data_IF_369857750526
#
_entry.id   IF_369857750526
#
_cell.length_a   1.000
_cell.length_b   1.000
_cell.length_c   1.000
_cell.angle_alpha   90.00
_cell.angle_beta   90.00
_cell.angle_gamma   90.00
#
_symmetry.space_group_name_H-M   'P 1'
#
loop_
_entity.id
_entity.type
_entity.pdbx_description
1 polymer ?
#
# COMPACT_ATOMS: atom_id res chain seq x y z
N UNK A 1 7.16 -43.07 -12.80
CA UNK A 1 7.97 -42.46 -13.40
C UNK A 1 7.24 -41.38 -13.99
N UNK A 2 7.31 -40.23 -13.71
CA UNK A 2 7.52 -39.08 -14.40
C UNK A 2 7.16 -39.02 -15.66
N UNK A 3 6.22 -38.07 -16.40
CA UNK A 3 6.35 -37.22 -17.31
C UNK A 3 4.79 -36.93 -17.85
N UNK A 4 4.27 -35.61 -17.27
CA UNK A 4 3.66 -34.54 -18.09
C UNK A 4 3.93 -34.30 -19.20
N UNK A 5 3.03 -33.75 -19.56
CA UNK A 5 3.15 -32.64 -21.34
C UNK A 5 1.69 -31.89 -20.54
N UNK A 6 1.81 -31.10 -20.23
CA UNK A 6 0.67 -29.84 -20.47
C UNK A 6 0.93 -29.09 -22.36
N UNK A 7 -0.33 -29.17 -22.93
CA UNK A 7 0.04 -28.41 -24.20
C UNK A 7 -0.84 -26.98 -23.92
N UNK A 8 -0.77 -25.80 -23.86
CA UNK A 8 -1.31 -24.82 -23.71
C UNK A 8 -1.24 -24.19 -24.94
N UNK A 9 -2.33 -23.83 -26.01
CA UNK A 9 -2.41 -23.89 -27.35
C UNK A 9 -3.84 -22.42 -27.12
N UNK A 10 -3.86 -21.40 -26.78
CA UNK A 10 -5.04 -20.36 -26.80
C UNK A 10 -4.09 -18.95 -27.42
N UNK A 11 -4.18 -18.20 -28.60
CA UNK A 11 -4.02 -17.04 -28.79
C UNK A 11 -5.05 -16.41 -29.15
N UNK A 12 -4.83 -14.97 -28.64
CA UNK A 12 -5.86 -13.91 -29.06
C UNK A 12 -7.41 -13.53 -28.48
N UNK A 13 -7.46 -12.41 -27.32
CA UNK A 13 -8.33 -11.39 -27.36
C UNK A 13 -9.49 -11.03 -26.61
N UNK A 14 -9.23 -10.40 -25.50
CA UNK A 14 -10.10 -9.22 -24.53
C UNK A 14 -10.05 -9.99 -23.16
N UNK A 15 -9.62 -8.88 -22.11
CA UNK A 15 -9.69 -9.58 -20.67
C UNK A 15 -8.52 -9.63 -19.97
N UNK A 16 -7.34 -8.82 -19.64
CA UNK A 16 -6.80 -9.28 -18.79
C UNK A 16 -7.07 -9.42 -17.09
N UNK A 17 -7.40 -10.33 -17.02
CA UNK A 17 -7.73 -10.91 -15.36
C UNK A 17 -7.30 -12.44 -15.28
N UNK A 18 -6.18 -12.18 -14.56
CA UNK A 18 -5.57 -13.79 -14.00
C UNK A 18 -5.99 -13.79 -12.27
N UNK A 19 -6.78 -14.69 -11.78
CA UNK A 19 -7.46 -14.58 -10.82
C UNK A 19 -6.32 -15.54 -9.98
N UNK A 20 -5.52 -15.15 -9.01
CA UNK A 20 -4.55 -15.84 -7.73
C UNK A 20 -5.21 -16.52 -6.95
N UNK A 21 -5.37 -17.87 -6.61
CA UNK A 21 -5.80 -19.13 -5.71
C UNK A 21 -4.90 -19.13 -4.79
N UNK A 22 -4.66 -18.56 -3.65
CA UNK A 22 -3.63 -18.80 -2.70
C UNK A 22 -4.63 -19.33 -1.01
N UNK A 23 -3.52 -20.66 -0.69
CA UNK A 23 -4.29 -21.45 0.58
C UNK A 23 -3.50 -20.85 1.52
N UNK A 24 -5.19 -20.83 2.35
CA UNK A 24 -5.26 -20.10 3.55
C UNK A 24 -3.99 -20.11 4.40
N UNK A 25 -2.91 -21.12 4.59
CA UNK A 25 -2.11 -21.47 5.57
C UNK A 25 -1.03 -20.41 5.16
N UNK A 26 -0.81 -19.64 4.37
CA UNK A 26 0.41 -19.18 3.79
C UNK A 26 0.27 -17.49 4.66
N UNK A 27 -1.09 -16.76 4.64
CA UNK A 27 -1.23 -15.17 5.17
C UNK A 27 -1.68 -15.11 6.24
N UNK A 28 -0.70 -14.18 7.29
CA UNK A 28 -0.98 -13.33 8.12
C UNK A 28 -1.70 -12.37 7.90
N UNK A 29 -2.75 -12.01 7.65
CA UNK A 29 -3.93 -11.02 7.14
C UNK A 29 -3.84 -9.48 8.20
N UNK A 30 -3.07 -9.23 9.23
CA UNK A 30 -2.78 -8.50 10.27
C UNK A 30 -1.59 -7.61 9.77
N UNK A 31 -0.75 -8.04 9.31
CA UNK A 31 0.89 -7.44 8.78
C UNK A 31 0.63 -7.24 7.47
N UNK A 32 0.09 -7.41 7.01
CA UNK A 32 0.16 -6.98 5.45
C UNK A 32 -0.25 -6.04 4.62
N UNK A 33 0.37 -4.89 4.33
CA UNK A 33 0.21 -3.43 3.58
C UNK A 33 0.12 -3.94 1.93
N UNK A 34 -0.89 -4.13 1.79
CA UNK A 34 -0.95 -4.18 0.01
C UNK A 34 -1.07 -3.13 -0.43
N UNK A 35 -0.28 -2.72 -1.75
CA UNK A 35 -0.30 -1.52 -2.54
C UNK A 35 -1.91 -1.41 -3.09
N UNK A 36 -2.62 -0.65 -3.21
CA UNK A 36 -4.05 -0.44 -4.48
C UNK A 36 -4.23 -1.77 -5.41
N UNK A 37 -5.14 -2.46 -5.12
CA UNK A 37 -5.44 -3.51 -5.84
C UNK A 37 -6.64 -3.35 -6.59
N UNK A 38 -7.04 -4.00 -7.70
CA UNK A 38 -8.54 -3.61 -8.09
C UNK A 38 -9.17 -4.67 -7.89
N UNK A 39 -10.41 -4.25 -7.28
CA UNK A 39 -11.02 -5.26 -6.92
C UNK A 39 -11.64 -6.47 -7.51
N UNK A 40 -12.19 -7.58 -6.91
CA UNK A 40 -12.83 -8.63 -7.94
C UNK A 40 -13.70 -8.00 -7.98
N UNK A 41 -14.54 -7.18 -9.50
CA UNK A 41 -15.33 -6.84 -10.22
C UNK A 41 -16.21 -8.16 -10.62
N UNK A 42 -15.82 -9.32 -10.73
CA UNK A 42 -16.78 -9.97 -11.10
C UNK A 42 -16.39 -11.95 -10.38
N UNK A 43 -17.17 -13.01 -10.29
CA UNK A 43 -16.79 -14.43 -9.91
C UNK A 43 -17.76 -14.49 -10.74
N UNK A 44 -17.77 -15.66 -11.39
CA UNK A 44 -18.63 -16.81 -12.33
C UNK A 44 -18.28 -18.05 -11.36
N UNK A 45 -19.75 -18.84 -11.04
CA UNK A 45 -19.88 -19.91 -10.45
C UNK A 45 -20.82 -21.11 -11.18
N UNK A 46 -19.81 -21.94 -11.45
CA UNK A 46 -20.37 -23.26 -11.91
C UNK A 46 -22.00 -23.81 -11.45
N UNK A 47 -22.87 -23.27 -12.56
CA UNK A 47 -24.15 -23.82 -12.07
C UNK A 47 -25.60 -22.58 -11.89
N UNK A 48 -24.79 -21.61 -11.40
CA UNK A 48 -25.36 -20.15 -10.38
C UNK A 48 -25.30 -19.04 -11.54
N UNK A 49 -23.90 -19.16 -12.18
CA UNK A 49 -23.99 -17.96 -13.16
C UNK A 49 -22.96 -16.49 -12.79
N UNK A 50 -22.86 -15.93 -13.28
CA UNK A 50 -22.14 -14.74 -12.93
C UNK A 50 -22.83 -13.78 -11.51
N UNK A 51 -21.79 -13.08 -10.51
CA UNK A 51 -22.08 -12.50 -10.17
C UNK A 51 -20.90 -10.81 -10.29
N UNK A 52 -21.55 -9.69 -10.50
CA UNK A 52 -20.87 -8.43 -10.65
C UNK A 52 -20.79 -7.69 -9.17
N UNK A 53 -19.16 -6.85 -9.31
CA UNK A 53 -19.83 -6.11 -7.80
C UNK A 53 -19.08 -5.24 -8.33
N UNK A 54 -19.68 -3.61 -7.60
CA UNK A 54 -19.04 -2.44 -7.98
C UNK A 54 -18.43 -1.53 -6.51
N UNK A 55 -17.63 -0.65 -6.64
CA UNK A 55 -16.85 -0.49 -5.79
C UNK A 55 -16.54 1.37 -6.05
N UNK A 56 -16.72 1.82 -4.67
CA UNK A 56 -16.11 3.04 -4.25
C UNK A 56 -15.12 2.75 -3.21
N UNK A 57 -14.07 3.58 -3.99
CA UNK A 57 -12.86 3.45 -2.59
C UNK A 57 -12.54 2.46 -2.25
N UNK A 58 -12.42 1.01 -2.98
CA UNK A 58 -12.09 -0.07 -3.11
C UNK A 58 -13.25 -0.72 -1.56
N UNK A 59 -14.33 -0.09 -1.64
CA UNK A 59 -15.39 -0.71 -0.95
C UNK A 59 -16.31 -0.86 -1.67
N UNK A 60 -16.95 -2.62 -1.53
CA UNK A 60 -17.99 -2.91 -2.43
C UNK A 60 -18.85 -1.88 -1.95
N UNK A 61 -19.72 -1.42 -3.11
CA UNK A 61 -20.88 -0.68 -2.79
C UNK A 61 -22.55 -1.41 -3.71
N UNK A 62 -21.91 -2.26 -4.12
CA UNK A 62 -23.11 -3.10 -4.64
C UNK A 62 -22.57 -4.84 -5.05
N UNK A 63 -23.36 -5.78 -5.06
CA UNK A 63 -23.25 -6.86 -5.78
C UNK A 63 -24.49 -6.94 -6.63
N UNK A 64 -24.54 -7.77 -8.29
CA UNK A 64 -25.59 -8.02 -9.05
C UNK A 64 -25.35 -9.51 -9.19
N UNK A 65 -26.43 -10.36 -8.63
CA UNK A 65 -26.43 -11.61 -9.44
C UNK A 65 -27.77 -11.72 -10.15
N UNK A 66 -27.90 -13.27 -10.66
CA UNK A 66 -28.64 -13.35 -11.83
C UNK A 66 -30.29 -12.91 -11.41
N UNK A 67 -30.95 -12.66 -10.16
CA UNK A 67 -31.76 -12.76 -9.87
C UNK A 67 -31.76 -11.96 -8.80
N UNK A 68 -31.04 -11.12 -7.86
CA UNK A 68 -31.23 -10.32 -6.91
C UNK A 68 -29.86 -9.03 -6.78
N UNK A 69 -30.17 -7.72 -6.88
CA UNK A 69 -29.03 -6.97 -5.91
C UNK A 69 -29.15 -6.05 -5.13
N UNK A 70 -27.99 -6.05 -4.04
CA UNK A 70 -27.66 -5.22 -3.10
C UNK A 70 -26.92 -4.33 -3.13
N UNK A 71 -27.01 -3.08 -2.63
CA UNK A 71 -26.30 -1.88 -2.36
C UNK A 71 -26.02 -2.04 -0.67
N UNK A 72 -25.04 -1.06 -0.93
CA UNK A 72 -23.83 -1.13 0.05
C UNK A 72 -23.84 0.06 1.01
N UNK A 73 -23.89 0.91 1.51
CA UNK A 73 -23.53 2.28 2.08
C UNK A 73 -22.72 1.99 3.18
N UNK A 74 -21.77 2.96 3.23
CA UNK A 74 -20.87 2.92 4.73
C UNK A 74 -20.52 4.38 5.15
N UNK A 75 -20.05 4.03 6.53
CA UNK A 75 -19.90 5.41 7.29
C UNK A 75 -18.85 6.25 6.78
N UNK A 76 -17.97 7.21 7.19
CA UNK A 76 -17.19 8.33 6.98
C UNK A 76 -15.89 7.48 7.57
N UNK A 77 -15.78 6.63 8.19
CA UNK A 77 -14.99 5.61 8.94
C UNK A 77 -14.88 4.53 7.88
N UNK A 78 -15.19 3.95 6.98
CA UNK A 78 -15.33 2.54 6.18
C UNK A 78 -16.11 1.45 6.24
N UNK A 79 -16.53 1.90 7.49
CA UNK A 79 -18.01 0.36 8.19
C UNK A 79 -18.66 0.65 7.29
N UNK A 80 -19.27 -0.54 7.32
CA UNK A 80 -20.60 -1.36 6.47
C UNK A 80 -21.64 -0.87 7.48
N UNK A 81 -22.48 0.59 7.25
CA UNK A 81 -23.71 0.47 8.05
C UNK A 81 -24.78 0.22 7.37
N UNK A 82 -25.24 -0.41 6.10
CA UNK A 82 -26.05 -0.60 5.77
C UNK A 82 -26.37 -1.43 4.49
N UNK A 83 -27.16 -2.73 4.07
CA UNK A 83 -27.15 -3.52 2.88
C UNK A 83 -28.70 -3.46 2.71
N UNK A 84 -28.72 -2.76 1.50
CA UNK A 84 -30.31 -3.28 0.87
C UNK A 84 -30.24 -3.61 -0.28
N UNK A 85 -31.48 -4.83 -0.98
CA UNK A 85 -31.62 -5.64 -2.16
C UNK A 85 -32.83 -4.86 -2.59
N UNK A 86 -33.39 -3.86 -2.00
CA UNK A 86 -34.49 -3.20 -2.50
C UNK A 86 -36.10 -3.86 -2.03
N UNK A 87 -35.90 -4.92 -1.94
CA UNK A 87 -36.80 -5.35 -1.10
C UNK A 87 -37.02 -5.64 0.64
N UNK A 88 -35.91 -5.70 1.23
CA UNK A 88 -35.37 -6.15 2.56
C UNK A 88 -34.17 -5.65 2.95
N UNK A 89 -33.63 -4.62 3.96
CA UNK A 89 -32.67 -3.91 4.38
C UNK A 89 -32.25 -4.44 5.57
N UNK A 90 -30.99 -4.15 6.13
CA UNK A 90 -30.24 -4.23 7.24
C UNK A 90 -29.40 -3.14 7.10
N UNK A 91 -29.62 -2.84 8.46
CA UNK A 91 -28.87 -1.34 9.61
C UNK A 91 -27.71 -2.13 10.09
N UNK A 92 -26.45 -1.71 10.30
CA UNK A 92 -25.43 -2.77 11.14
C UNK A 92 -25.16 -1.58 12.29
N UNK A 93 -25.15 -1.95 13.61
CA UNK A 93 -24.70 -1.27 14.61
C UNK A 93 -23.40 -1.41 15.06
N UNK A 94 -22.68 -0.51 15.35
CA UNK A 94 -21.06 -0.34 15.75
C UNK A 94 -21.02 -0.28 17.12
N UNK A 95 -19.62 -0.10 17.97
CA UNK A 95 -18.80 0.29 18.34
C UNK A 95 -17.84 0.38 18.32
N UNK A 96 -17.01 1.43 18.06
CA UNK A 96 -15.32 1.70 17.52
C UNK A 96 -15.71 0.80 16.56
N UNK A 97 -14.86 0.07 16.02
CA UNK A 97 -14.57 -0.74 14.71
C UNK A 97 -15.32 -2.01 14.91
N UNK A 98 -16.01 -2.38 15.94
CA UNK A 98 -16.93 -3.52 16.29
C UNK A 98 -18.06 -3.76 15.80
N UNK A 99 -18.26 -4.81 14.74
CA UNK A 99 -20.49 -4.92 14.50
C UNK A 99 -20.51 -5.71 15.83
N UNK A 100 -21.66 -4.72 16.68
CA UNK A 100 -22.52 -5.42 17.60
C UNK A 100 -23.45 -5.88 17.24
N UNK A 101 -23.93 -5.55 16.23
CA UNK A 101 -25.06 -6.65 15.46
C UNK A 101 -25.72 -5.93 14.63
N UNK A 102 -26.94 -6.02 14.24
CA UNK A 102 -28.13 -5.75 12.87
C UNK A 102 -29.45 -4.94 13.64
N UNK A 103 -30.24 -4.44 12.66
CA UNK A 103 -31.58 -4.37 12.52
C UNK A 103 -31.80 -4.70 11.62
N UNK A 104 -32.93 -5.54 11.51
CA UNK A 104 -33.54 -5.95 10.08
C UNK A 104 -35.32 -6.27 10.61
N UNK A 105 -36.04 -5.64 9.84
CA UNK A 105 -37.45 -5.66 10.14
C UNK A 105 -37.94 -5.11 11.30
N UNK A 106 -37.27 -3.76 11.37
CA UNK A 106 -37.30 -2.58 12.71
C UNK A 106 -37.09 -3.76 14.51
N UNK A 107 -36.21 -5.11 13.94
CA UNK A 107 -35.47 -5.62 15.43
C UNK A 107 -34.39 -5.61 15.32
N UNK A 108 -33.71 -5.13 16.77
CA UNK A 108 -32.54 -5.31 17.20
C UNK A 108 -32.04 -6.71 17.29
N UNK A 109 -30.65 -6.97 16.58
CA UNK A 109 -30.04 -8.58 17.00
C UNK A 109 -28.59 -8.15 17.48
N UNK A 110 -28.38 -8.63 18.59
CA UNK A 110 -26.72 -8.31 18.90
C UNK A 110 -26.40 -9.44 18.86
N UNK A 111 -24.51 -9.54 18.37
CA UNK A 111 -23.88 -11.00 18.33
C UNK A 111 -23.31 -11.09 19.76
N UNK A 112 -22.48 -11.73 19.72
CA UNK A 112 -22.05 -12.70 20.92
C UNK A 112 -20.55 -13.79 19.46
N UNK A 113 -19.62 -12.75 20.04
CA UNK A 113 -18.24 -12.90 19.64
C UNK A 113 -17.73 -14.35 19.98
N UNK A 114 -16.46 -15.06 19.76
CA UNK A 114 -15.53 -15.96 19.99
C UNK A 114 -14.13 -14.89 20.29
N UNK A 115 -13.34 -15.61 20.78
CA UNK A 115 -11.52 -14.85 20.58
C UNK A 115 -11.17 -14.72 19.71
N UNK A 116 -11.59 -14.93 18.28
CA UNK A 116 -10.89 -14.42 17.38
C UNK A 116 -11.51 -13.94 16.26
N UNK A 117 -12.90 -13.13 16.53
CA UNK A 117 -13.57 -11.96 15.89
C UNK A 117 -14.97 -13.09 15.18
N UNK A 118 -15.14 -14.38 15.68
CA UNK A 118 -16.08 -14.37 14.54
C UNK A 118 -17.15 -14.48 15.67
N UNK A 119 -18.43 -14.26 14.51
CA UNK A 119 -20.04 -14.41 15.26
C UNK A 119 -20.25 -15.60 15.40
N UNK A 120 -20.55 -15.96 16.83
CA UNK A 120 -20.77 -17.65 17.08
C UNK A 120 -22.28 -17.63 17.52
N UNK A 121 -22.95 -16.35 18.08
CA UNK A 121 -24.38 -16.50 17.99
C UNK A 121 -24.53 -15.38 17.68
N UNK A 122 -26.34 -15.31 18.09
CA UNK A 122 -26.95 -13.94 17.77
C UNK A 122 -28.13 -13.80 19.18
N UNK A 123 -28.46 -12.84 20.22
CA UNK A 123 -29.46 -12.73 20.81
C UNK A 123 -30.86 -12.19 19.95
N UNK A 124 -32.00 -11.87 20.55
CA UNK A 124 -33.10 -10.68 20.67
C UNK A 124 -32.73 -9.85 21.08
N UNK A 125 -33.53 -9.03 20.56
CA UNK A 125 -33.65 -7.73 22.11
C UNK A 125 -33.82 -7.93 23.45
N UNK A 126 -34.33 -8.76 23.82
CA UNK A 126 -34.30 -9.57 25.66
C UNK A 126 -32.98 -10.62 25.60
N UNK A 127 -31.58 -10.11 24.79
CA UNK A 127 -30.94 -11.00 25.53
C UNK A 127 -31.16 -12.64 25.10
N UNK A 128 -31.97 -13.29 24.41
CA UNK A 128 -31.93 -14.56 24.56
C UNK A 128 -31.33 -15.12 22.97
N UNK A 129 -30.40 -15.71 23.51
CA UNK A 129 -30.09 -16.88 21.77
C UNK A 129 -30.99 -17.15 20.88
N UNK A 130 -30.82 -16.82 19.87
CA UNK A 130 -31.78 -17.18 18.58
C UNK A 130 -31.16 -17.56 17.75
N UNK A 131 -29.63 -17.46 17.49
CA UNK A 131 -29.05 -18.56 16.56
C UNK A 131 -27.47 -18.91 16.60
N UNK A 132 -27.03 -19.85 16.86
CA UNK A 132 -25.92 -20.48 16.97
C UNK A 132 -25.07 -20.70 15.34
N UNK A 133 -23.52 -20.44 15.66
CA UNK A 133 -23.05 -20.67 14.32
C UNK A 133 -21.62 -21.71 14.60
N UNK A 134 -21.43 -22.68 13.34
CA UNK A 134 -20.61 -23.31 13.75
C UNK A 134 -19.47 -23.53 12.18
N UNK A 135 -18.13 -23.03 12.54
CA UNK A 135 -17.35 -22.87 11.23
C UNK A 135 -16.37 -24.05 11.14
N UNK A 136 -17.10 -24.93 10.48
CA UNK A 136 -16.40 -26.21 9.91
C UNK A 136 -16.01 -26.72 8.67
N UNK A 137 -14.85 -26.26 8.21
CA UNK A 137 -14.56 -26.45 6.57
C UNK A 137 -14.74 -27.85 6.15
N UNK A 138 -15.49 -27.61 5.33
CA UNK A 138 -15.73 -26.93 3.93
C UNK A 138 -17.44 -26.41 4.84
N UNK A 139 -17.86 -26.13 5.83
CA UNK A 139 -18.84 -25.99 6.17
C UNK A 139 -19.56 -24.82 7.07
N UNK A 140 -20.67 -24.03 6.90
CA UNK A 140 -21.14 -23.36 8.13
C UNK A 140 -22.06 -23.48 8.38
N UNK A 141 -22.42 -24.30 9.02
CA UNK A 141 -23.42 -24.75 9.65
C UNK A 141 -24.31 -23.52 10.61
N UNK A 142 -25.59 -22.84 10.46
CA UNK A 142 -26.66 -22.35 11.42
C UNK A 142 -27.28 -23.30 11.95
N UNK A 143 -27.49 -22.81 13.39
CA UNK A 143 -28.43 -23.80 14.26
C UNK A 143 -29.70 -22.66 15.09
N UNK A 144 -30.71 -22.88 14.46
CA UNK A 144 -31.62 -22.48 15.79
C UNK A 144 -31.74 -22.92 16.53
N UNK A 145 -32.31 -22.75 17.55
CA UNK A 145 -32.16 -23.42 19.58
C UNK A 145 -34.01 -23.66 19.33
N UNK A 146 -34.47 -24.46 19.35
CA UNK A 146 -35.49 -25.40 19.77
C UNK A 146 -35.91 -25.95 20.91
N UNK A 147 -36.07 -25.33 22.25
CA UNK A 147 -36.38 -25.91 23.35
C UNK A 147 -34.64 -26.11 23.77
N UNK A 148 -33.95 -25.13 23.83
CA UNK A 148 -32.46 -25.33 24.18
C UNK A 148 -31.67 -25.72 23.32
N UNK A 149 -32.04 -27.16 22.23
CA UNK A 149 -31.23 -27.58 21.27
C UNK A 149 -30.91 -26.95 20.25
N UNK A 150 -29.90 -27.44 20.10
CA UNK A 150 -29.25 -26.86 18.30
C UNK A 150 -30.17 -27.86 17.57
N UNK A 151 -30.55 -26.99 16.64
CA UNK A 151 -30.98 -27.72 15.73
C UNK A 151 -30.55 -26.72 13.70
N UNK A 152 -30.02 -27.71 12.86
CA UNK A 152 -29.42 -27.23 11.91
C UNK A 152 -30.40 -26.54 10.79
N UNK A 153 -30.57 -24.95 10.57
CA UNK A 153 -31.76 -24.37 9.95
C UNK A 153 -31.36 -23.79 8.37
N UNK A 154 -31.85 -24.55 7.64
CA UNK A 154 -31.79 -23.61 6.07
C UNK A 154 -32.58 -22.71 5.35
N UNK A 155 -33.31 -22.66 6.32
CA UNK A 155 -34.60 -21.83 6.34
C UNK A 155 -34.14 -20.47 5.72
N UNK A 156 -33.68 -19.88 4.46
CA UNK A 156 -33.61 -18.48 3.87
C UNK A 156 -34.20 -16.99 4.92
N UNK A 157 -35.24 -17.18 5.26
CA UNK A 157 -36.19 -15.85 5.99
C UNK A 157 -35.78 -15.66 7.83
N UNK A 158 -35.00 -16.87 8.40
CA UNK A 158 -34.44 -17.22 9.54
C UNK A 158 -32.78 -15.94 9.67
N UNK A 159 -33.20 -15.47 10.85
CA UNK A 159 -32.24 -13.92 11.10
C UNK A 159 -30.69 -14.83 10.83
N UNK A 160 -30.54 -15.95 11.14
CA UNK A 160 -29.06 -16.90 11.25
C UNK A 160 -28.34 -16.67 9.55
N UNK A 161 -29.43 -17.15 9.06
CA UNK A 161 -29.16 -17.17 7.65
C UNK A 161 -29.64 -15.67 6.40
N UNK A 162 -30.25 -14.69 7.18
CA UNK A 162 -30.27 -13.43 6.78
C UNK A 162 -28.78 -12.75 7.16
N UNK A 163 -28.01 -12.67 8.21
CA UNK A 163 -27.02 -12.58 8.53
C UNK A 163 -25.89 -12.68 8.21
N UNK A 164 -25.41 -11.49 7.48
CA UNK A 164 -23.96 -11.29 6.42
C UNK A 164 -22.41 -11.74 7.25
N UNK A 165 -22.65 -10.90 8.62
CA UNK A 165 -21.66 -10.67 9.17
C UNK A 165 -21.28 -12.06 9.92
N UNK A 166 -20.45 -12.64 9.91
CA UNK A 166 -20.03 -13.98 10.63
C UNK A 166 -18.40 -14.58 11.20
N UNK A 167 -17.67 -15.07 10.11
CA UNK A 167 -16.44 -15.62 10.57
C UNK A 167 -15.79 -14.30 10.25
N UNK A 168 -15.01 -14.17 11.88
CA UNK A 168 -14.28 -12.99 11.92
C UNK A 168 -14.55 -11.76 11.28
N UNK A 169 -15.74 -11.65 11.88
CA UNK A 169 -16.55 -10.13 11.01
C UNK A 169 -16.68 -10.13 9.81
N UNK A 170 -16.55 -10.92 8.88
CA UNK A 170 -16.92 -10.53 7.91
C UNK A 170 -18.12 -10.57 6.70
N UNK A 171 -18.23 -10.28 5.85
CA UNK A 171 -19.59 -10.23 5.06
C UNK A 171 -19.70 -11.47 4.42
N UNK A 172 -20.35 -12.55 4.78
CA UNK A 172 -21.01 -14.04 3.89
C UNK A 172 -21.64 -13.45 2.51
N UNK A 173 -21.32 -13.74 1.71
CA UNK A 173 -22.03 -13.84 0.48
C UNK A 173 -22.33 -15.52 0.08
N UNK A 174 -23.57 -15.70 0.72
CA UNK A 174 -24.19 -17.16 0.68
C UNK A 174 -24.21 -17.67 -0.39
N UNK A 175 -24.35 -16.84 -1.82
CA UNK A 175 -24.56 -17.22 -3.03
C UNK A 175 -23.34 -17.95 -3.69
N UNK A 176 -22.46 -17.55 -2.77
CA UNK A 176 -20.89 -18.36 -3.70
C UNK A 176 -20.13 -18.88 -2.70
N UNK A 177 -20.56 -19.17 -1.35
CA UNK A 177 -19.49 -19.23 -0.21
C UNK A 177 -18.31 -18.88 -0.39
N UNK A 178 -18.21 -17.13 -0.17
CA UNK A 178 -17.22 -16.47 0.30
C UNK A 178 -17.34 -15.41 1.15
N UNK A 179 -16.83 -15.32 1.82
CA UNK A 179 -16.50 -14.29 2.72
C UNK A 179 -16.14 -13.03 2.12
N UNK A 180 -16.60 -11.94 2.36
CA UNK A 180 -15.62 -10.33 1.61
C UNK A 180 -15.16 -9.96 2.91
N UNK A 181 -14.26 -9.82 2.98
CA UNK A 181 -12.96 -8.98 4.17
C UNK A 181 -12.87 -7.63 3.67
N UNK A 182 -13.24 -6.81 2.91
CA UNK A 182 -12.68 -5.88 2.82
C UNK A 182 -11.88 -5.75 1.34
N UNK A 183 -11.74 -4.49 0.62
CA UNK A 183 -10.58 -4.46 0.18
C UNK A 183 -10.73 -4.92 -1.51
N UNK A 184 -11.84 -5.63 -1.84
CA UNK A 184 -11.95 -6.35 -3.07
C UNK A 184 -11.46 -7.92 -2.52
N UNK A 185 -11.39 -8.21 -1.38
CA UNK A 185 -10.58 -9.33 -1.05
C UNK A 185 -11.88 -10.38 -0.24
N UNK A 186 -11.83 -11.81 -1.40
CA UNK A 186 -12.79 -13.23 -0.89
C UNK A 186 -12.02 -13.99 -0.23
N UNK A 187 -12.75 -14.72 0.88
CA UNK A 187 -12.17 -15.76 1.40
C UNK A 187 -13.13 -17.00 0.80
N UNK A 188 -12.98 -18.08 -0.31
CA UNK A 188 -13.72 -19.32 -0.52
C UNK A 188 -13.71 -20.45 0.51
N UNK A 189 -14.57 -20.68 0.97
CA UNK A 189 -14.96 -21.36 2.28
C UNK A 189 -15.14 -23.04 1.30
N UNK A 190 -15.52 -22.89 0.18
CA UNK A 190 -15.05 -24.34 0.08
C UNK A 190 -14.14 -24.77 -0.28
N UNK A 191 -13.21 -23.93 -0.99
CA UNK A 191 -11.73 -24.56 -1.10
C UNK A 191 -10.91 -23.86 -0.73
N UNK A 192 -10.92 -23.34 0.97
CA UNK A 192 -9.98 -22.82 1.74
C UNK A 192 -8.73 -21.85 1.22
N UNK A 193 -9.46 -20.77 0.53
CA UNK A 193 -8.66 -20.26 -0.74
C UNK A 193 -8.92 -18.58 -0.36
N UNK A 194 -7.84 -17.47 -0.41
CA UNK A 194 -8.25 -16.47 -0.45
C UNK A 194 -8.25 -16.30 -2.17
N UNK A 195 -9.54 -15.56 -2.48
CA UNK A 195 -9.61 -15.16 -4.15
C UNK A 195 -9.19 -13.63 -3.95
N UNK A 196 -8.40 -13.56 -4.94
CA UNK A 196 -7.97 -11.64 -4.90
C UNK A 196 -7.33 -11.68 -6.36
N UNK A 197 -8.05 -10.57 -7.00
CA UNK A 197 -7.31 -10.23 -8.19
C UNK A 197 -6.25 -10.06 -7.78
N UNK A 198 -4.78 -10.20 -8.71
CA UNK A 198 -3.49 -9.87 -8.49
C UNK A 198 -3.31 -8.37 -8.64
N UNK A 199 -2.49 -8.14 -7.66
CA UNK A 199 -2.19 -6.24 -7.47
C UNK A 199 -2.02 -6.13 -8.97
N UNK A 200 -3.30 -5.07 -9.43
CA UNK A 200 -3.58 -4.32 -10.69
C UNK A 200 -3.07 -2.88 -9.93
N UNK A 201 -2.16 -2.63 -9.81
CA UNK A 201 -1.68 -1.04 -10.11
C UNK A 201 -2.74 -0.17 -10.61
N UNK A 202 -3.51 0.29 -10.02
CA UNK A 202 -4.66 1.45 -10.84
C UNK A 202 -3.64 2.39 -10.93
N UNK A 203 -3.27 2.48 -12.15
CA UNK A 203 -2.69 3.72 -12.62
C UNK A 203 -4.01 4.36 -13.20
N UNK A 204 -3.80 6.02 -13.23
CA UNK A 204 -5.05 6.71 -13.35
C UNK A 204 -5.11 7.22 -15.25
N UNK A 205 -4.09 6.95 -15.82
CA UNK A 205 -4.02 7.00 -17.36
C UNK A 205 -3.68 5.76 -18.11
N UNK A 206 -4.17 6.12 -19.71
CA UNK A 206 -3.95 5.32 -20.69
C UNK A 206 -2.29 5.50 -20.80
N UNK A 207 -1.51 4.49 -20.15
CA UNK A 207 -0.56 4.10 -21.19
C UNK A 207 -0.13 2.48 -20.68
N UNK A 208 0.83 2.22 -21.95
CA UNK A 208 1.22 1.04 -22.18
C UNK A 208 1.49 -0.24 -21.50
N UNK A 209 0.70 -1.44 -21.00
CA UNK A 209 0.82 -2.21 -19.81
C UNK A 209 2.46 -2.50 -20.06
N UNK A 210 3.18 -2.22 -21.24
CA UNK A 210 4.78 -2.80 -21.03
C UNK A 210 5.32 -2.01 -20.71
N UNK A 211 5.16 -0.80 -19.84
CA UNK A 211 5.79 -0.11 -19.32
C UNK A 211 5.91 -0.48 -17.67
N UNK A 212 4.39 -0.38 -17.21
CA UNK A 212 4.64 -1.20 -15.50
C UNK A 212 4.86 -2.53 -15.53
N UNK A 213 5.00 -3.61 -17.23
CA UNK A 213 5.41 -4.96 -16.81
C UNK A 213 6.82 -4.89 -16.53
N UNK A 214 8.01 -3.39 -17.37
CA UNK A 214 9.10 -3.19 -17.26
C UNK A 214 9.72 -2.80 -15.76
N UNK A 215 8.86 -2.41 -15.20
CA UNK A 215 9.39 -1.83 -13.97
C UNK A 215 9.22 -2.69 -13.00
N UNK A 216 8.42 -3.35 -12.90
CA UNK A 216 7.76 -4.66 -12.10
C UNK A 216 8.52 -5.80 -12.16
N UNK A 217 9.10 -6.17 -13.25
CA UNK A 217 10.35 -7.12 -13.78
C UNK A 217 11.50 -6.80 -13.26
N UNK A 218 12.06 -5.53 -13.49
CA UNK A 218 13.12 -4.83 -12.94
C UNK A 218 13.14 -5.35 -11.49
N UNK A 219 12.24 -4.41 -10.73
CA UNK A 219 11.53 -5.05 -9.08
C UNK A 219 12.03 -6.16 -8.73
N UNK A 220 10.89 -7.06 -9.07
CA UNK A 220 11.26 -8.42 -9.11
C UNK A 220 12.53 -9.31 -8.87
N UNK A 221 13.44 -8.75 -10.37
CA UNK A 221 15.15 -8.90 -10.51
C UNK A 221 15.51 -8.61 -9.09
N UNK A 222 15.49 -6.97 -8.93
CA UNK A 222 15.96 -6.75 -7.45
C UNK A 222 16.05 -6.91 -6.05
N UNK A 223 14.65 -7.54 -5.79
CA UNK A 223 13.75 -8.38 -4.67
C UNK A 223 14.66 -9.40 -4.17
N UNK A 224 14.68 -10.18 -5.83
CA UNK A 224 14.85 -11.64 -5.51
C UNK A 224 16.70 -12.08 -5.72
N UNK A 225 17.31 -11.40 -6.10
CA UNK A 225 18.99 -10.82 -6.03
C UNK A 225 19.40 -10.90 -4.89
N UNK A 226 20.34 -12.25 -4.64
CA UNK A 226 21.21 -12.35 -3.36
C UNK A 226 22.27 -11.15 -3.13
N UNK A 227 22.53 -10.48 -4.24
CA UNK A 227 23.45 -10.09 -4.15
C UNK A 227 22.89 -7.86 -4.30
N UNK A 228 21.68 -7.53 -4.60
CA UNK A 228 21.38 -6.35 -4.96
C UNK A 228 21.24 -5.50 -3.23
N UNK A 229 20.39 -6.12 -2.72
CA UNK A 229 20.59 -5.80 -0.91
C UNK A 229 22.08 -5.83 -0.08
N UNK A 230 22.65 -6.56 -0.43
CA UNK A 230 24.10 -7.18 -0.08
C UNK A 230 25.10 -5.85 0.66
N UNK A 231 25.53 -5.97 1.73
CA UNK A 231 26.35 -5.33 2.79
C UNK A 231 27.69 -5.23 1.25
N UNK A 232 27.96 -3.81 2.37
CA UNK A 232 29.27 -3.45 0.95
C UNK A 232 30.02 -2.58 2.35
N UNK A 233 31.62 -3.27 1.86
CA UNK A 233 32.59 -2.72 2.65
C UNK A 233 32.81 -0.70 2.11
N UNK A 234 33.71 -0.12 3.11
CA UNK A 234 34.19 0.83 2.94
C UNK A 234 35.43 0.82 2.36
N UNK A 235 35.73 2.21 1.00
CA UNK A 235 36.78 2.06 0.69
C UNK A 235 37.78 2.68 1.35
N UNK A 236 39.53 2.08 1.19
CA UNK A 236 40.00 2.67 2.31
C UNK A 236 40.69 4.31 1.76
N UNK A 237 41.86 5.01 2.09
CA UNK A 237 41.89 6.05 2.30
C UNK A 237 43.05 6.13 0.56
N UNK A 238 44.00 5.69 0.51
CA UNK A 238 44.59 5.02 -0.90
C UNK A 238 43.88 4.33 -2.37
N UNK A 239 42.85 3.77 -1.62
CA UNK A 239 41.65 3.69 -2.79
C UNK A 239 40.81 5.01 -3.13
N UNK A 240 40.29 5.59 -2.11
CA UNK A 240 39.43 7.06 -2.55
C UNK A 240 40.28 7.82 -3.21
N UNK A 241 41.66 7.81 -2.76
CA UNK A 241 42.87 8.54 -3.59
C UNK A 241 42.80 8.38 -4.85
N UNK A 242 42.86 7.57 -5.39
CA UNK A 242 42.79 7.22 -6.57
C UNK A 242 41.60 6.50 -7.62
N UNK A 243 40.82 7.56 -6.81
CA UNK A 243 39.39 7.33 -7.49
C UNK A 243 38.23 6.78 -7.11
N UNK A 244 38.41 5.69 -6.20
CA UNK A 244 37.69 4.42 -6.15
C UNK A 244 36.96 4.92 -4.88
N UNK A 245 35.25 4.54 -5.72
CA UNK A 245 34.26 4.96 -4.34
C UNK A 245 33.55 3.16 -4.06
N UNK A 246 32.67 3.46 -2.75
CA UNK A 246 32.64 1.95 -2.31
C UNK A 246 30.97 1.27 -3.50
N UNK A 247 30.83 2.57 -4.13
CA UNK A 247 29.24 2.36 -5.34
C UNK A 247 29.96 1.62 -6.48
N UNK A 248 31.63 1.48 -6.55
CA UNK A 248 31.47 1.50 -8.11
C UNK A 248 30.92 0.65 -8.81
N UNK A 249 31.06 -0.69 -8.34
CA UNK A 249 30.29 -1.96 -8.58
C UNK A 249 28.81 -2.03 -8.71
N UNK A 250 28.19 -1.06 -8.58
CA UNK A 250 27.20 -1.02 -8.02
C UNK A 250 26.42 -0.51 -9.29
N UNK A 251 25.37 -1.24 -9.91
CA UNK A 251 24.91 -0.67 -10.51
C UNK A 251 24.17 0.48 -10.61
N UNK A 252 23.06 1.38 -11.88
CA UNK A 252 22.43 2.77 -11.19
C UNK A 252 21.23 2.49 -10.15
N UNK A 253 20.39 1.50 -10.31
CA UNK A 253 19.25 1.02 -9.56
C UNK A 253 19.57 0.99 -8.25
N UNK A 254 21.00 0.01 -8.00
CA UNK A 254 20.88 -0.47 -6.61
C UNK A 254 21.12 0.91 -5.85
N UNK A 255 22.44 1.82 -6.37
CA UNK A 255 23.28 3.04 -5.94
C UNK A 255 21.79 3.73 -5.60
N UNK A 256 20.74 4.18 -6.73
CA UNK A 256 19.46 4.99 -6.35
C UNK A 256 18.38 4.14 -5.12
N UNK A 257 18.25 3.46 -4.71
CA UNK A 257 17.79 2.57 -3.68
C UNK A 257 18.08 2.78 -2.75
N UNK A 258 19.58 2.61 -2.76
CA UNK A 258 20.35 2.68 -1.23
C UNK A 258 20.93 4.25 -1.08
N UNK A 259 20.38 5.01 -2.21
CA UNK A 259 20.38 6.46 -1.90
C UNK A 259 18.97 7.11 -1.34
N UNK A 260 17.76 6.63 -1.53
CA UNK A 260 16.97 7.09 -1.41
C UNK A 260 16.76 5.99 0.15
N UNK A 261 16.83 4.90 0.48
CA UNK A 261 17.10 4.39 2.06
C UNK A 261 17.74 5.26 2.70
N UNK A 262 19.08 5.53 2.56
CA UNK A 262 20.10 6.51 3.26
C UNK A 262 19.62 7.85 3.81
N UNK A 263 18.78 8.33 3.20
CA UNK A 263 17.63 9.70 3.29
C UNK A 263 17.12 9.44 4.28
N UNK A 264 16.05 8.45 3.92
CA UNK A 264 15.12 8.29 4.86
C UNK A 264 14.95 6.63 5.66
N UNK A 265 15.37 6.49 6.51
CA UNK A 265 15.27 4.79 6.84
C UNK A 265 14.21 4.34 7.38
N UNK A 266 13.36 5.10 8.06
CA UNK A 266 12.35 4.88 9.10
C UNK A 266 10.97 4.98 8.57
N UNK A 267 9.65 4.08 8.79
CA UNK A 267 8.71 3.88 8.32
C UNK A 267 7.50 4.72 7.81
N UNK A 268 7.80 5.85 8.81
CA UNK A 268 6.50 6.51 8.57
C UNK A 268 7.32 7.95 7.90
N UNK A 269 8.01 7.88 7.05
CA UNK A 269 8.75 8.60 6.03
C UNK A 269 8.55 8.55 4.64
N UNK A 270 7.45 7.70 4.20
CA UNK A 270 7.45 7.40 2.60
C UNK A 270 7.54 8.30 1.59
N UNK A 271 6.37 9.99 2.83
CA UNK A 271 6.63 10.90 1.67
C UNK A 271 7.43 11.64 1.59
N UNK A 272 9.01 10.82 2.07
CA UNK A 272 9.81 11.85 2.40
C UNK A 272 10.90 11.30 1.26
N UNK A 273 10.94 10.04 1.39
CA UNK A 273 11.65 9.58 0.28
C UNK A 273 10.88 9.45 -1.10
N UNK A 274 9.60 9.38 -1.16
CA UNK A 274 8.90 9.76 -2.53
C UNK A 274 9.65 11.11 -2.82
N UNK A 275 9.76 12.12 -2.45
CA UNK A 275 10.05 13.50 -2.41
C UNK A 275 11.84 13.39 -3.14
N UNK A 276 12.28 12.85 -2.25
CA UNK A 276 13.70 12.37 -2.69
C UNK A 276 13.87 11.91 -4.29
N UNK A 277 13.04 10.97 -4.17
CA UNK A 277 12.99 10.46 -6.15
C UNK A 277 12.50 11.82 -6.62
N UNK A 278 11.58 12.32 -6.60
CA UNK A 278 10.93 13.52 -7.16
C UNK A 278 12.31 14.38 -7.29
N UNK A 279 13.14 15.10 -6.57
CA UNK A 279 14.30 15.72 -6.86
C UNK A 279 14.93 15.24 -7.74
N UNK A 280 15.72 13.84 -7.70
CA UNK A 280 16.42 13.31 -8.73
C UNK A 280 15.78 13.55 -9.97
N UNK A 281 14.68 13.23 -9.85
CA UNK A 281 13.96 13.33 -11.39
C UNK A 281 14.11 14.71 -12.29
N UNK A 282 13.84 15.77 -11.75
CA UNK A 282 13.88 17.19 -11.58
C UNK A 282 15.50 17.96 -11.45
N UNK A 283 16.00 17.12 -10.68
CA UNK A 283 17.90 17.52 -11.20
C UNK A 283 18.18 16.88 -12.81
N UNK A 284 17.80 15.96 -12.67
CA UNK A 284 18.22 15.53 -14.11
C UNK A 284 17.52 16.68 -15.34
N UNK A 285 15.90 16.62 -15.12
CA UNK A 285 15.46 17.47 -16.25
C UNK A 285 15.31 18.81 -16.26
N UNK A 286 16.33 19.23 -15.02
CA UNK A 286 16.98 20.63 -14.78
C UNK A 286 18.64 20.65 -15.53
N UNK A 287 18.99 19.28 -16.28
CA UNK A 287 20.22 19.38 -16.73
C UNK A 287 21.80 19.63 -15.49
N UNK A 288 21.19 18.54 -14.44
CA UNK A 288 22.32 18.42 -13.26
C UNK A 288 22.82 17.68 -13.73
N UNK A 289 24.45 17.45 -13.71
CA UNK A 289 25.08 16.59 -14.20
C UNK A 289 25.08 16.14 -15.67
N UNK A 290 24.41 17.15 -16.49
CA UNK A 290 24.37 16.89 -18.00
C UNK A 290 23.33 15.94 -18.08
N UNK A 291 22.29 15.85 -17.01
CA UNK A 291 21.33 14.70 -17.56
C UNK A 291 21.57 13.67 -16.87
N UNK A 292 22.98 12.96 -16.58
CA UNK A 292 23.08 11.82 -16.63
C UNK A 292 23.01 11.30 -14.98
N UNK A 293 22.01 10.26 -15.40
CA UNK A 293 21.49 9.79 -13.94
C UNK A 293 22.29 9.20 -12.61
N UNK A 294 23.56 8.63 -12.95
CA UNK A 294 24.13 8.23 -12.02
C UNK A 294 25.19 9.36 -11.58
N UNK A 295 25.51 10.41 -12.38
CA UNK A 295 26.11 12.17 -11.83
C UNK A 295 25.61 12.51 -10.87
N UNK A 296 24.33 12.56 -11.05
CA UNK A 296 23.30 13.51 -10.27
C UNK A 296 23.20 12.66 -8.84
N UNK A 297 23.01 11.59 -8.37
CA UNK A 297 23.23 10.35 -7.41
C UNK A 297 24.06 10.57 -6.96
N UNK A 298 25.60 10.34 -7.17
CA UNK A 298 26.99 10.18 -7.30
C UNK A 298 27.84 11.46 -6.82
N UNK A 299 26.88 12.85 -7.35
CA UNK A 299 27.73 14.13 -7.37
C UNK A 299 27.93 14.50 -5.68
N UNK A 300 29.48 14.44 -5.42
CA UNK A 300 29.72 14.93 -4.06
C UNK A 300 29.58 15.75 -3.47
N UNK A 301 29.28 15.34 -2.19
CA UNK A 301 28.58 16.05 -1.26
C UNK A 301 27.20 16.43 -1.11
N UNK A 302 26.29 16.20 -2.54
CA UNK A 302 24.78 16.32 -2.90
C UNK A 302 24.01 15.28 -2.01
N UNK A 303 24.58 14.10 -2.00
CA UNK A 303 24.51 13.36 -1.37
C UNK A 303 24.88 12.58 -0.60
N UNK A 304 25.16 12.73 0.97
CA UNK A 304 26.18 12.19 1.92
C UNK A 304 26.28 10.98 2.17
N UNK A 305 24.78 10.35 1.81
CA UNK A 305 24.87 9.10 1.70
C UNK A 305 25.90 7.96 0.89
N UNK A 306 25.88 8.96 -0.36
CA UNK A 306 26.78 8.39 -1.20
C UNK A 306 27.97 8.64 -1.54
N UNK A 307 28.54 9.99 -1.57
CA UNK A 307 29.40 10.56 -2.16
C UNK A 307 29.77 11.48 -1.33
N UNK A 308 29.85 11.14 0.25
CA UNK A 308 30.54 12.68 1.10
C UNK A 308 32.13 13.08 0.87
N UNK A 309 32.99 13.46 1.68
CA UNK A 309 34.11 13.70 1.51
C UNK A 309 34.62 12.82 2.36
N UNK A 310 35.96 12.14 2.11
CA UNK A 310 36.45 11.18 2.81
C UNK A 310 36.46 11.02 4.26
N UNK A 311 37.11 12.20 5.01
CA UNK A 311 36.19 12.57 6.43
C UNK A 311 35.16 12.47 6.77
N UNK A 312 33.84 12.27 5.81
CA UNK A 312 32.88 12.11 6.20
C UNK A 312 32.04 10.32 5.57
N UNK A 313 32.83 10.06 5.71
CA UNK A 313 32.41 8.38 5.16
C UNK A 313 31.95 7.66 5.81
N UNK A 314 31.44 7.77 6.83
CA UNK A 314 30.83 7.51 7.96
C UNK A 314 29.33 8.10 8.04
N UNK A 315 28.89 8.54 7.02
CA UNK A 315 27.87 8.97 6.20
C UNK A 315 26.82 8.40 5.55
N UNK A 316 27.67 7.23 4.77
CA UNK A 316 27.82 6.07 4.02
C UNK A 316 26.81 4.67 4.40
N UNK A 317 27.03 4.96 6.06
CA UNK A 317 26.68 3.69 7.22
C UNK A 317 25.31 3.31 6.28
N UNK A 318 24.42 3.85 6.45
CA UNK A 318 22.78 3.51 6.08
C UNK A 318 22.75 3.14 4.92
N UNK A 319 23.39 3.68 3.80
CA UNK A 319 23.76 3.44 2.48
C UNK A 319 24.20 1.61 2.21
N UNK A 320 25.46 1.71 3.05
CA UNK A 320 26.17 0.36 2.68
C UNK A 320 25.72 -1.15 3.76
N UNK A 321 24.88 -0.84 4.53
CA UNK A 321 24.51 -1.80 5.20
C UNK A 321 23.52 -2.72 4.67
N UNK A 322 23.13 -3.95 4.80
CA UNK A 322 22.64 -5.18 4.30
C UNK A 322 21.47 -4.36 4.67
N UNK A 323 20.51 -4.63 3.61
CA UNK A 323 19.32 -4.17 3.39
C UNK A 323 18.18 -5.24 3.88
N UNK A 324 17.01 -4.84 4.80
CA UNK A 324 15.92 -6.21 4.81
C UNK A 324 14.92 -5.90 3.86
N UNK A 325 15.44 -7.12 2.91
CA UNK A 325 14.44 -7.18 1.60
C UNK A 325 13.09 -7.44 1.75
N UNK A 326 12.57 -8.05 3.45
CA UNK A 326 11.03 -7.96 3.84
C UNK A 326 10.87 -6.49 4.48
N UNK A 327 11.39 -5.63 4.65
CA UNK A 327 10.99 -4.43 4.89
C UNK A 327 10.44 -3.37 3.93
N UNK A 328 9.39 -2.60 4.50
CA UNK A 328 8.51 -2.43 3.03
C UNK A 328 8.84 -0.48 3.45
N UNK A 329 10.21 -0.16 3.79
CA UNK A 329 10.79 0.90 3.40
C UNK A 329 12.08 0.60 2.64
N UNK A 330 12.19 -0.76 2.41
CA UNK A 330 13.57 -1.29 1.61
C UNK A 330 12.47 -1.37 0.56
N UNK A 331 11.27 -2.42 0.35
CA UNK A 331 10.78 -2.55 -1.20
C UNK A 331 10.41 -0.87 -1.68
N UNK A 332 10.23 -0.13 -0.78
CA UNK A 332 9.48 1.47 -1.67
C UNK A 332 11.09 2.11 -2.44
N UNK A 333 11.78 1.77 -1.53
CA UNK A 333 13.20 2.64 -2.19
C UNK A 333 13.60 1.71 -3.55
N UNK A 334 13.38 0.28 -3.22
CA UNK A 334 13.82 -0.32 -4.72
C UNK A 334 12.42 -0.24 -5.71
N UNK A 335 11.39 0.36 -5.14
CA UNK A 335 10.40 0.34 -6.53
C UNK A 335 10.35 2.07 -6.90
N UNK A 336 10.58 2.96 -5.99
CA UNK A 336 10.89 4.17 -6.50
C UNK A 336 12.35 4.49 -7.50
N UNK A 337 13.27 3.39 -7.53
CA UNK A 337 14.42 3.40 -7.91
C UNK A 337 14.25 2.84 -9.38
N UNK A 338 13.82 1.88 -9.25
CA UNK A 338 13.31 1.25 -10.77
C UNK A 338 12.86 1.89 -11.55
N UNK A 339 11.69 3.19 -11.17
CA UNK A 339 10.67 3.86 -11.82
C UNK A 339 11.77 4.79 -12.62
N UNK A 340 12.76 5.52 -11.78
CA UNK A 340 13.46 6.34 -12.18
C UNK A 340 14.87 6.12 -12.93
N UNK A 341 15.17 4.63 -12.72
CA UNK A 341 16.09 3.71 -13.50
C UNK A 341 14.97 4.31 -15.51
N UNK A 342 14.01 3.80 -15.53
CA UNK A 342 13.51 3.97 -16.65
C UNK A 342 12.80 5.08 -16.48
N UNK A 343 12.57 6.28 -16.18
CA UNK A 343 12.07 7.56 -16.55
C UNK A 343 12.22 8.71 -15.22
N UNK A 344 13.13 10.00 -15.93
CA UNK A 344 12.83 11.16 -15.22
C UNK A 344 11.36 11.92 -15.39
N UNK A 345 10.34 11.54 -16.64
CA UNK A 345 9.73 12.24 -16.46
C UNK A 345 8.19 12.33 -15.63
N UNK A 346 8.21 13.47 -14.94
CA UNK A 346 6.97 13.87 -13.67
C UNK A 346 5.97 13.10 -13.70
N UNK A 347 5.42 12.69 -15.10
CA UNK A 347 3.97 12.43 -15.00
C UNK A 347 4.08 10.87 -15.57
N UNK A 348 4.55 10.27 -15.90
CA UNK A 348 5.34 8.85 -16.09
C UNK A 348 5.73 8.57 -14.21
N UNK A 349 6.50 9.39 -13.61
CA UNK A 349 6.68 8.93 -12.29
C UNK A 349 5.80 8.81 -11.78
N UNK A 350 4.65 9.85 -11.84
CA UNK A 350 3.22 10.51 -10.79
C UNK A 350 2.00 9.06 -11.15
N UNK A 351 2.72 8.44 -12.16
CA UNK A 351 1.45 7.17 -12.66
C UNK A 351 1.98 6.25 -11.16
N UNK A 352 3.20 5.82 -11.16
CA UNK A 352 3.50 4.49 -10.17
C UNK A 352 3.54 5.11 -8.59
N UNK A 353 4.24 6.53 -8.45
CA UNK A 353 3.89 7.27 -7.38
C UNK A 353 3.66 8.48 -7.64
N UNK A 354 2.47 9.21 -6.86
CA UNK A 354 2.27 10.88 -6.89
C UNK A 354 2.85 11.22 -6.25
N UNK A 355 3.25 12.49 -6.47
CA UNK A 355 4.18 13.83 -6.06
C UNK A 355 3.51 13.66 -4.64
N UNK A 356 3.86 13.74 -3.27
CA UNK A 356 3.36 14.04 -2.00
C UNK A 356 3.02 15.56 -2.23
N UNK A 357 2.14 16.31 -1.19
CA UNK A 357 2.02 17.33 -1.13
C UNK A 357 2.88 18.25 -1.03
N UNK A 358 2.87 19.15 -1.29
CA UNK A 358 4.09 20.25 -1.36
C UNK A 358 5.10 20.23 -2.42
N UNK A 359 5.33 19.31 -3.08
CA UNK A 359 6.47 18.52 -3.75
C UNK A 359 6.02 18.74 -5.32
N UNK A 360 7.07 19.53 -6.04
CA UNK A 360 6.57 19.62 -7.36
C UNK A 360 8.15 20.14 -7.89
N UNK A 361 8.80 21.30 -8.27
CA UNK A 361 10.02 21.25 -9.22
C UNK A 361 11.19 21.55 -8.19
N UNK A 362 11.01 21.03 -6.77
CA UNK A 362 12.53 21.76 -6.06
C UNK A 362 13.52 20.96 -6.77
N UNK A 363 14.63 21.10 -6.85
CA UNK A 363 15.96 20.94 -7.23
C UNK A 363 17.03 20.85 -5.97
N UNK A 364 16.82 21.93 -5.04
CA UNK A 364 17.62 21.45 -3.77
C UNK A 364 16.49 20.78 -2.43
N UNK A 365 17.67 20.02 -1.84
CA UNK A 365 17.35 19.20 -0.30
C UNK A 365 18.34 19.81 0.52
N UNK A 366 17.48 19.48 1.89
CA UNK A 366 18.62 19.95 2.98
C UNK A 366 17.68 19.23 4.36
N UNK A 367 18.37 18.20 4.70
CA UNK A 367 18.12 17.50 6.49
C UNK A 367 17.46 18.81 7.35
N UNK A 368 16.03 19.05 7.85
CA UNK A 368 16.35 19.80 8.80
C UNK A 368 16.63 19.91 9.51
N UNK A 369 17.31 19.38 10.62
CA UNK A 369 17.81 18.99 11.95
C UNK A 369 19.64 19.78 11.55
N UNK A 370 20.16 19.74 10.19
CA UNK A 370 20.90 20.58 9.86
C UNK A 370 20.96 21.74 9.76
N UNK A 371 19.51 21.85 9.27
CA UNK A 371 19.23 23.44 8.88
C UNK A 371 19.00 24.17 10.17
N UNK A 372 18.06 23.56 11.20
CA UNK A 372 18.22 24.44 12.45
C UNK A 372 19.65 24.52 13.21
N UNK A 373 20.52 23.72 12.78
CA UNK A 373 21.97 23.69 13.49
C UNK A 373 22.87 24.80 12.87
N UNK A 374 22.35 25.36 11.54
CA UNK A 374 23.39 25.82 10.67
C UNK A 374 23.54 27.26 10.72
N UNK A 375 24.77 28.11 10.63
CA UNK A 375 24.81 29.51 10.63
C UNK A 375 24.27 29.83 9.34
N UNK A 376 24.37 29.25 8.37
CA UNK A 376 24.60 29.21 6.61
C UNK A 376 22.85 29.44 6.32
N UNK A 377 22.04 29.08 7.55
CA UNK A 377 20.47 29.54 7.35
C UNK A 377 20.29 30.67 8.05
N UNK A 378 19.48 31.59 7.75
CA UNK A 378 19.09 32.51 7.98
C UNK A 378 17.57 32.78 7.11
N UNK A 379 16.62 33.52 8.67
CA UNK A 379 15.36 33.85 8.64
C UNK A 379 15.14 35.36 8.72
N UNK A 380 14.58 35.84 7.72
CA UNK A 380 14.33 37.48 7.59
C UNK A 380 13.06 37.75 6.33
N UNK A 381 12.06 38.58 7.11
CA UNK A 381 11.13 39.71 6.32
C UNK A 381 10.49 37.93 5.91
N UNK A 382 9.94 36.63 6.87
CA UNK A 382 9.09 35.76 6.77
C UNK A 382 9.59 34.46 5.64
N UNK A 383 10.78 34.82 5.67
CA UNK A 383 11.54 34.20 4.65
C UNK A 383 12.83 33.22 5.07
N UNK A 384 13.46 32.40 4.17
CA UNK A 384 14.53 31.26 4.49
C UNK A 384 15.46 31.66 3.32
N UNK A 385 16.46 31.64 3.80
CA UNK A 385 17.91 31.97 3.12
C UNK A 385 18.80 31.07 2.78
N UNK A 386 19.69 30.58 2.57
CA UNK A 386 21.06 29.62 2.83
C UNK A 386 22.25 30.74 2.09
N UNK A 387 23.05 31.38 2.68
CA UNK A 387 24.24 31.76 2.13
C UNK A 387 23.78 33.32 1.57
N UNK A 388 22.79 33.72 2.38
CA UNK A 388 22.10 35.27 1.41
C UNK A 388 21.32 35.09 0.17
N UNK A 389 20.90 33.65 -0.09
CA UNK A 389 19.99 33.25 -1.05
C UNK A 389 18.88 33.19 -0.76
N UNK A 390 17.98 33.88 -1.41
CA UNK A 390 16.37 33.52 -1.22
C UNK A 390 15.77 32.34 -0.64
N UNK A 391 15.53 31.29 -0.68
CA UNK A 391 14.41 30.16 -1.05
C UNK A 391 13.31 30.46 -1.55
N UNK A 392 12.27 29.20 -2.57
CA UNK A 392 11.73 29.72 -2.99
C UNK A 392 10.70 28.35 -2.61
N UNK A 393 9.54 28.06 -3.49
CA UNK A 393 9.03 26.97 -2.91
C UNK A 393 9.24 25.68 -1.97
N UNK A 394 9.45 26.22 -0.89
CA UNK A 394 9.88 25.71 -0.04
C UNK A 394 8.73 24.54 0.56
N UNK A 395 8.97 23.40 1.09
CA UNK A 395 7.81 22.01 1.58
C UNK A 395 8.94 21.19 2.19
N UNK A 396 7.88 20.51 3.16
CA UNK A 396 8.61 19.51 3.77
C UNK A 396 7.39 18.43 2.92
N UNK A 397 8.12 17.20 2.26
CA UNK A 397 6.59 16.29 1.57
C UNK A 397 6.02 15.59 2.44
N UNK A 398 4.37 15.88 2.15
CA UNK A 398 3.23 15.19 2.66
C UNK A 398 3.00 15.82 3.83
N UNK A 399 3.29 16.80 4.24
CA UNK A 399 3.54 17.65 5.67
C UNK A 399 2.77 19.11 5.56
N UNK A 400 3.56 20.12 4.66
CA UNK A 400 3.39 21.19 4.51
C UNK A 400 4.14 21.79 3.29
N UNK A 401 3.35 22.69 2.72
CA UNK A 401 3.96 23.60 1.69
C UNK A 401 4.25 24.73 2.78
N UNK A 402 5.58 25.48 2.32
CA UNK A 402 5.63 26.98 3.52
C UNK A 402 5.72 28.37 2.61
N UNK A 403 4.47 29.39 2.14
CA UNK A 403 4.10 30.17 1.86
C UNK A 403 5.72 31.40 2.57
N UNK A 404 4.93 30.93 3.48
CA UNK A 404 6.24 32.06 4.44
C UNK A 404 6.45 31.16 5.79
N UNK A 405 7.78 31.40 6.39
CA UNK A 405 8.60 31.14 7.54
C UNK A 405 9.25 31.70 7.88
N UNK A 406 9.07 32.20 9.62
CA UNK A 406 9.58 33.36 10.20
C UNK A 406 10.88 32.85 10.98
N UNK A 407 11.07 32.07 11.79
CA UNK A 407 12.23 30.99 12.31
C UNK A 407 12.29 29.90 12.66
N UNK A 408 13.26 29.70 12.36
CA UNK A 408 13.65 28.06 12.94
C UNK A 408 12.96 27.30 13.86
N UNK A 409 12.39 27.69 14.45
CA UNK A 409 11.44 26.93 15.85
C UNK A 409 9.96 26.62 14.93
N UNK A 410 9.65 26.92 13.72
CA UNK A 410 8.55 26.68 12.80
C UNK A 410 9.10 25.04 12.12
N UNK A 411 10.07 24.88 12.40
CA UNK A 411 11.01 23.29 11.38
C UNK A 411 11.22 22.55 12.78
N UNK A 412 10.73 22.98 13.99
CA UNK A 412 11.20 22.08 14.96
C UNK A 412 10.14 20.79 14.88
N UNK A 413 9.08 21.17 14.83
CA UNK A 413 7.82 19.89 14.37
C UNK A 413 8.63 18.78 13.48
N UNK A 414 9.31 18.98 12.33
CA UNK A 414 9.65 18.17 11.38
C UNK A 414 11.21 17.99 11.66
N UNK A 415 11.91 18.20 12.84
CA UNK A 415 12.55 17.33 12.98
C UNK A 415 13.26 16.02 12.17
N UNK A 416 14.30 15.80 11.54
CA UNK A 416 14.39 14.41 10.69
C UNK A 416 13.40 14.13 9.33
N UNK A 417 13.17 15.30 9.42
CA UNK A 417 12.41 15.23 7.75
C UNK A 417 13.53 16.06 6.85
N UNK A 418 13.25 16.08 5.87
CA UNK A 418 14.60 16.63 4.87
C UNK A 418 13.41 18.32 4.15
N UNK A 419 13.79 19.21 3.89
CA UNK A 419 13.16 20.32 3.65
C UNK A 419 13.64 20.61 2.10
N UNK A 420 12.75 20.31 1.32
CA UNK A 420 12.75 20.71 -0.17
C UNK A 420 12.74 22.25 -0.52
N UNK A 421 13.32 22.87 -1.47
CA UNK A 421 13.74 23.72 -2.23
C UNK A 421 14.11 24.48 -3.19
N UNK A 422 13.72 25.89 -4.13
CA UNK A 422 14.80 26.29 -4.95
C UNK A 422 15.19 27.68 -3.91
N UNK A 423 16.47 27.89 -4.95
CA UNK A 423 17.21 28.90 -4.84
C UNK A 423 16.44 30.43 -5.69
N UNK A 424 16.02 31.21 -4.92
CA UNK A 424 15.04 32.38 -6.01
C UNK A 424 16.26 32.90 -7.07
N UNK A 425 16.02 32.86 -8.12
CA UNK A 425 17.33 32.70 -9.59
C UNK A 425 17.26 34.85 -9.63
#
# INVERSE_FOLDING_TARGET
>A
MKKITILLIVTFLLSNLFICNVKAEEIDLQTWDFPERKPIETIDIEGYGRIDYTYDHNFRISKTGKDNSVEFTYSECGQLIYADNGSESIAFIYDGHTCLGLIYKNQEYKYIYDEVGSVVSITDEQGNIVCKYEYDFPTQNVYILENDVPVLCSNDAFIGNINPIRYRGWYYDKENNCYYLGEGVYYNVSNNEYIMNDVELILPYSYSCSDVSKVLTLYTQCMNSTTFSGQRGQVSKTQWDKGNRWYDALNDTEICARLIYSENTSAGKADDRTAVAYLIANRINAGYSEGNFRGVMTKSQQFSGINPTYKRLSDTNNARAAQDVTSDVWKQCVKLACILTYTSDKSQIASFYPAPVGISNQVQMYGINAIIASSSFTYKNNKIYQNDVELTDVAVAGKKQYITISSASELNAYKGWNLFYNYKK
#
